data_IF_552557177533
#
_entry.id   IF_552557177533
#
_cell.length_a   1.000
_cell.length_b   1.000
_cell.length_c   1.000
_cell.angle_alpha   90.00
_cell.angle_beta   90.00
_cell.angle_gamma   90.00
#
_symmetry.space_group_name_H-M   'P 1'
#
loop_
_entity.id
_entity.type
_entity.pdbx_description
1 polymer ?
#
# COMPACT_ATOMS: atom_id res chain seq x y z
N UNK A 1 35.55 -12.15 -3.88
CA UNK A 1 34.39 -12.44 -4.81
C UNK A 1 34.24 -11.61 -6.12
N UNK A 2 34.67 -12.43 -7.39
CA UNK A 2 34.29 -11.23 -8.24
C UNK A 2 32.79 -10.94 -8.59
N UNK A 3 31.98 -9.91 -8.69
CA UNK A 3 31.03 -9.54 -8.64
C UNK A 3 30.46 -10.00 -10.08
N UNK A 4 29.70 -11.20 -10.47
CA UNK A 4 29.87 -11.24 -11.69
C UNK A 4 29.00 -9.97 -12.16
N UNK A 5 29.49 -9.68 -13.97
CA UNK A 5 29.58 -8.39 -14.51
C UNK A 5 27.96 -8.81 -15.54
N UNK A 6 26.89 -8.54 -14.90
CA UNK A 6 25.43 -9.17 -15.97
C UNK A 6 25.93 -8.64 -17.18
N UNK A 7 25.21 -9.23 -18.20
CA UNK A 7 25.26 -8.55 -19.77
C UNK A 7 24.32 -7.01 -19.30
N UNK A 8 24.45 -5.95 -20.13
CA UNK A 8 23.48 -4.84 -20.36
C UNK A 8 21.91 -5.22 -20.53
N UNK A 9 21.27 -5.03 -19.89
CA UNK A 9 19.41 -4.80 -19.99
C UNK A 9 19.14 -4.96 -21.00
N UNK A 10 18.34 -6.33 -21.17
CA UNK A 10 17.21 -6.14 -22.91
C UNK A 10 15.81 -5.60 -22.46
N UNK A 11 15.52 -4.59 -23.05
CA UNK A 11 14.25 -4.15 -22.82
C UNK A 11 13.54 -4.44 -24.16
N UNK A 12 11.60 -4.77 -23.92
CA UNK A 12 11.05 -4.64 -25.03
C UNK A 12 10.15 -3.11 -24.11
N UNK A 13 10.05 -2.56 -24.80
CA UNK A 13 8.74 -1.29 -24.43
C UNK A 13 7.33 -1.45 -25.40
N UNK A 14 6.16 -0.74 -24.98
CA UNK A 14 5.27 -0.49 -25.19
C UNK A 14 4.82 0.82 -24.82
N UNK A 15 3.57 1.48 -25.19
CA UNK A 15 3.19 2.56 -24.75
C UNK A 15 3.70 4.06 -25.55
N UNK A 16 3.54 5.14 -24.07
CA UNK A 16 4.22 6.39 -24.81
C UNK A 16 5.93 6.44 -24.49
N UNK A 17 5.97 7.06 -25.63
CA UNK A 17 7.33 7.44 -25.84
C UNK A 17 8.49 8.83 -25.23
N UNK A 18 6.87 9.42 -24.14
CA UNK A 18 7.56 10.86 -23.39
C UNK A 18 8.14 10.18 -22.71
N UNK A 19 9.04 11.20 -22.23
CA UNK A 19 10.52 10.52 -21.21
C UNK A 19 9.96 11.53 -20.11
N UNK A 20 8.59 11.93 -19.84
CA UNK A 20 7.87 12.42 -18.60
C UNK A 20 6.62 11.78 -18.57
N UNK A 21 6.35 10.83 -19.08
CA UNK A 21 5.53 9.82 -18.42
C UNK A 21 5.94 9.15 -17.43
N UNK A 22 4.83 8.36 -16.74
CA UNK A 22 4.76 7.61 -15.22
C UNK A 22 5.31 6.50 -15.92
N UNK A 23 6.59 5.60 -15.43
CA UNK A 23 7.35 4.38 -16.00
C UNK A 23 6.63 3.49 -15.41
N UNK A 24 6.11 2.38 -15.70
CA UNK A 24 5.15 1.25 -15.56
C UNK A 24 6.44 0.13 -16.00
N UNK A 25 7.38 -0.63 -15.20
CA UNK A 25 7.90 -1.70 -15.60
C UNK A 25 7.25 -3.22 -15.07
N UNK A 26 7.51 -3.95 -16.29
CA UNK A 26 6.97 -5.05 -15.98
C UNK A 26 7.96 -6.59 -16.23
N UNK A 27 8.05 -7.10 -14.77
CA UNK A 27 9.00 -8.14 -14.52
C UNK A 27 8.49 -9.75 -14.64
N UNK A 28 8.89 -9.95 -15.21
CA UNK A 28 8.55 -11.92 -15.74
C UNK A 28 8.83 -12.76 -14.68
N UNK A 29 8.53 -13.75 -14.58
CA UNK A 29 8.17 -14.78 -14.19
C UNK A 29 9.57 -15.94 -14.47
N UNK A 30 10.19 -16.00 -13.35
CA UNK A 30 11.12 -17.60 -13.92
C UNK A 30 11.25 -18.64 -15.11
N UNK A 31 12.15 -18.28 -15.58
CA UNK A 31 11.97 -19.17 -17.01
C UNK A 31 11.59 -18.37 -18.16
N UNK A 32 11.06 -17.32 -18.40
CA UNK A 32 10.04 -16.51 -18.89
C UNK A 32 11.72 -15.23 -19.73
N UNK A 33 10.57 -14.42 -20.11
CA UNK A 33 11.50 -13.24 -20.50
C UNK A 33 10.29 -11.97 -20.82
N UNK A 34 11.18 -11.09 -21.41
CA UNK A 34 10.42 -9.17 -21.76
C UNK A 34 9.57 -9.57 -22.16
N UNK A 35 9.29 -10.20 -24.15
CA UNK A 35 9.04 -10.38 -25.01
C UNK A 35 7.50 -10.96 -24.32
N UNK A 36 7.61 -11.89 -23.35
CA UNK A 36 6.47 -12.77 -23.07
C UNK A 36 5.47 -11.43 -21.84
N UNK A 37 6.12 -11.20 -21.53
CA UNK A 37 5.32 -9.91 -20.55
C UNK A 37 4.96 -8.85 -21.14
N UNK A 38 5.68 -8.68 -21.89
CA UNK A 38 5.12 -7.17 -22.71
C UNK A 38 3.52 -6.97 -23.02
N UNK A 39 3.24 -8.43 -23.85
CA UNK A 39 2.40 -8.31 -24.06
C UNK A 39 0.99 -7.98 -22.73
N UNK A 40 1.19 -8.38 -21.90
CA UNK A 40 0.36 -7.60 -20.55
C UNK A 40 -0.30 -5.70 -21.36
N UNK A 41 1.16 -5.37 -21.82
CA UNK A 41 0.84 -3.81 -22.09
C UNK A 41 -0.02 -3.63 -22.77
N UNK A 42 -0.87 -4.61 -23.62
CA UNK A 42 -2.22 -4.39 -24.51
C UNK A 42 -3.07 -3.93 -24.09
N UNK A 43 -3.29 -4.67 -22.78
CA UNK A 43 -4.23 -4.80 -21.57
C UNK A 43 -4.30 -3.61 -20.40
N UNK A 44 -3.49 -2.99 -20.58
CA UNK A 44 -3.37 -1.81 -19.65
C UNK A 44 -3.54 -0.84 -19.87
N UNK A 45 -3.89 0.47 -19.00
CA UNK A 45 -4.30 1.59 -19.20
C UNK A 45 -3.18 2.59 -20.28
N UNK A 46 -3.74 2.99 -21.39
CA UNK A 46 -2.88 4.52 -22.23
C UNK A 46 -2.20 5.47 -21.47
N UNK A 47 -1.74 5.93 -21.73
CA UNK A 47 -0.59 6.83 -20.78
C UNK A 47 0.87 6.84 -20.11
N UNK A 48 0.91 5.36 -20.10
CA UNK A 48 2.16 5.23 -19.27
C UNK A 48 2.89 4.66 -19.99
N UNK A 49 4.08 4.57 -20.17
CA UNK A 49 5.08 4.26 -20.80
C UNK A 49 5.64 2.91 -20.43
N UNK A 50 5.66 1.57 -21.42
CA UNK A 50 6.07 0.44 -20.62
C UNK A 50 7.04 -0.07 -20.75
N UNK A 51 8.21 -0.88 -19.96
CA UNK A 51 9.27 -1.38 -19.98
C UNK A 51 9.35 -2.59 -19.82
N UNK A 52 9.35 -3.63 -20.39
CA UNK A 52 9.27 -5.43 -20.36
C UNK A 52 11.01 -5.32 -20.09
N UNK A 53 11.04 -5.85 -18.65
CA UNK A 53 13.07 -5.98 -18.70
C UNK A 53 13.31 -7.34 -18.25
N UNK A 54 14.38 -7.81 -19.27
CA UNK A 54 14.81 -9.46 -19.13
C UNK A 54 15.78 -9.50 -17.82
N UNK A 55 15.51 -10.21 -16.81
CA UNK A 55 16.32 -10.74 -15.60
C UNK A 55 17.79 -11.29 -16.80
N UNK A 56 18.65 -10.54 -15.94
CA UNK A 56 20.16 -11.24 -16.14
C UNK A 56 20.81 -12.47 -16.21
N UNK A 57 19.90 -13.94 -15.69
CA UNK A 57 20.19 -14.95 -15.07
C UNK A 57 20.04 -16.17 -16.40
N UNK A 58 20.49 -16.35 -16.96
CA UNK A 58 19.96 -17.39 -17.94
C UNK A 58 19.67 -18.56 -17.49
N UNK A 59 18.37 -19.03 -17.20
CA UNK A 59 18.03 -20.40 -16.26
C UNK A 59 16.89 -21.23 -17.39
N UNK A 60 17.04 -22.67 -17.50
CA UNK A 60 15.57 -23.34 -18.27
C UNK A 60 15.36 -22.76 -19.49
N UNK A 61 15.56 -22.46 -20.58
CA UNK A 61 15.66 -22.15 -21.76
C UNK A 61 15.08 -20.46 -21.89
N UNK A 62 15.35 -19.54 -20.05
CA UNK A 62 14.24 -18.16 -20.30
C UNK A 62 15.40 -17.78 -19.46
N UNK A 63 15.18 -16.89 -18.66
CA UNK A 63 15.69 -16.33 -17.28
C UNK A 63 14.87 -15.93 -16.05
N UNK A 64 16.12 -15.40 -15.22
CA UNK A 64 15.77 -15.51 -13.66
C UNK A 64 16.37 -14.28 -13.26
N UNK A 65 15.68 -13.90 -12.44
CA UNK A 65 16.09 -12.59 -11.14
C UNK A 65 16.61 -12.88 -10.08
N UNK A 66 17.34 -14.35 -9.69
CA UNK A 66 17.98 -14.80 -8.80
C UNK A 66 18.20 -16.00 -8.98
N UNK A 67 19.62 -16.41 -8.09
CA UNK A 67 19.46 -17.81 -7.50
C UNK A 67 18.64 -18.39 -6.38
N UNK A 68 18.29 -19.37 -6.57
CA UNK A 68 16.91 -19.63 -5.58
C UNK A 68 17.46 -20.63 -4.12
N UNK A 69 17.64 -20.43 -3.45
CA UNK A 69 17.54 -22.18 -2.22
C UNK A 69 16.35 -22.68 -2.26
N UNK A 70 15.08 -22.40 -2.98
CA UNK A 70 13.90 -22.82 -2.92
C UNK A 70 13.11 -22.41 -3.77
N UNK A 71 11.80 -22.94 -4.05
CA UNK A 71 10.92 -21.91 -4.69
C UNK A 71 10.16 -20.53 -4.03
N UNK A 72 10.35 -19.53 -4.62
CA UNK A 72 9.85 -18.44 -3.86
C UNK A 72 10.89 -17.46 -2.88
N UNK A 73 12.28 -18.54 -2.67
CA UNK A 73 13.34 -18.43 -1.79
C UNK A 73 14.33 -18.11 -2.84
N UNK A 74 14.65 -16.36 -2.59
CA UNK A 74 15.83 -15.77 -3.37
C UNK A 74 17.31 -16.52 -2.58
N UNK A 75 18.38 -16.34 -2.89
CA UNK A 75 19.41 -16.06 -2.22
C UNK A 75 19.68 -14.80 -2.06
N UNK A 76 20.64 -14.45 -1.05
CA UNK A 76 20.13 -12.85 -0.54
C UNK A 76 21.43 -11.72 -1.45
N UNK A 77 22.46 -12.30 -1.44
CA UNK A 77 23.95 -11.93 -2.52
C UNK A 77 23.44 -11.93 -4.15
N UNK A 78 23.17 -12.65 -4.64
CA UNK A 78 22.06 -12.99 -6.02
C UNK A 78 20.87 -11.88 -6.05
N UNK A 79 20.16 -11.93 -5.45
CA UNK A 79 19.02 -10.58 -5.11
C UNK A 79 19.78 -9.56 -5.60
N UNK A 80 20.42 -9.08 -4.50
CA UNK A 80 21.46 -7.94 -4.25
C UNK A 80 22.11 -7.33 -5.62
N UNK A 81 22.88 -8.51 -5.95
CA UNK A 81 23.21 -8.36 -7.15
C UNK A 81 22.73 -7.79 -8.31
N UNK A 82 21.25 -8.30 -8.06
CA UNK A 82 20.69 -8.14 -9.58
C UNK A 82 19.73 -6.88 -9.29
N UNK A 83 19.57 -6.30 -8.31
CA UNK A 83 18.86 -5.27 -7.81
C UNK A 83 19.93 -4.15 -7.98
N UNK A 84 20.79 -4.32 -7.39
CA UNK A 84 22.15 -2.96 -8.01
C UNK A 84 22.27 -2.90 -9.40
N UNK A 85 22.22 -4.16 -10.39
CA UNK A 85 22.01 -3.89 -11.77
C UNK A 85 21.43 -3.01 -12.16
N UNK A 86 19.76 -4.11 -12.03
CA UNK A 86 18.64 -3.54 -12.35
C UNK A 86 18.32 -1.45 -12.49
N UNK A 87 18.32 -1.41 -11.04
CA UNK A 87 18.51 0.00 -10.75
C UNK A 87 19.46 0.96 -11.02
N UNK A 88 21.00 0.68 -11.48
CA UNK A 88 21.65 1.37 -12.72
C UNK A 88 21.38 1.67 -13.82
N UNK A 89 19.94 0.63 -14.35
CA UNK A 89 19.73 0.38 -15.66
C UNK A 89 18.51 1.84 -15.23
N UNK A 90 17.71 1.39 -14.46
CA UNK A 90 16.65 2.49 -14.11
C UNK A 90 16.99 3.86 -13.95
N UNK A 91 17.80 4.28 -13.12
CA UNK A 91 18.51 5.31 -12.86
C UNK A 91 18.93 6.35 -14.29
N UNK A 92 19.12 5.49 -15.68
CA UNK A 92 18.86 5.87 -16.71
C UNK A 92 17.91 6.44 -17.82
N UNK A 93 16.59 5.12 -17.63
CA UNK A 93 15.58 5.49 -18.27
C UNK A 93 14.60 6.35 -17.31
N UNK A 94 14.75 6.34 -15.90
CA UNK A 94 13.97 7.28 -15.46
C UNK A 94 14.87 7.47 -14.19
N UNK A 95 15.31 8.73 -14.32
CA UNK A 95 15.70 9.54 -13.05
C UNK A 95 14.79 10.12 -11.92
N UNK A 96 15.81 10.22 -11.19
CA UNK A 96 14.69 10.79 -9.71
C UNK A 96 13.55 11.72 -10.38
N UNK A 97 12.32 11.94 -9.49
CA UNK A 97 11.06 12.98 -10.06
C UNK A 97 10.30 11.80 -11.30
N UNK A 98 11.33 10.93 -11.53
CA UNK A 98 10.29 9.93 -12.64
C UNK A 98 8.93 9.19 -12.41
N UNK A 99 7.96 9.30 -11.84
CA UNK A 99 6.93 8.01 -11.39
C UNK A 99 7.04 6.62 -11.99
N UNK A 100 8.03 5.81 -11.13
CA UNK A 100 7.84 4.50 -11.37
C UNK A 100 6.66 3.42 -10.51
N UNK A 101 6.03 2.81 -11.68
CA UNK A 101 5.44 1.48 -10.71
C UNK A 101 5.66 0.21 -11.28
N UNK A 102 6.48 -0.59 -10.38
CA UNK A 102 6.51 -2.01 -10.82
C UNK A 102 5.64 -2.79 -10.63
N UNK A 103 5.14 -4.01 -11.58
CA UNK A 103 4.82 -4.90 -12.10
C UNK A 103 5.42 -5.91 -11.93
N UNK A 104 5.17 -6.96 -10.96
CA UNK A 104 6.24 -8.33 -11.09
C UNK A 104 4.91 -9.72 -10.72
N UNK A 105 5.72 -10.39 -11.97
CA UNK A 105 4.50 -12.18 -12.01
C UNK A 105 5.75 -13.12 -11.30
N UNK A 106 5.13 -13.76 -10.32
CA UNK A 106 5.95 -15.22 -9.74
C UNK A 106 7.22 -14.20 -9.07
N UNK A 107 8.61 -15.29 -9.90
CA UNK A 107 9.57 -14.52 -9.69
C UNK A 107 10.52 -12.84 -9.97
N UNK A 108 9.47 -12.27 -10.66
CA UNK A 108 9.13 -10.91 -10.94
C UNK A 108 8.44 -10.29 -9.83
N UNK A 109 7.71 -10.77 -9.46
CA UNK A 109 7.16 -10.10 -8.24
C UNK A 109 7.67 -10.20 -6.95
N UNK A 110 8.87 -11.30 -6.62
CA UNK A 110 9.87 -11.30 -5.45
C UNK A 110 10.99 -10.17 -5.79
N UNK A 111 11.41 -10.05 -7.34
CA UNK A 111 11.84 -9.49 -7.90
C UNK A 111 11.60 -7.98 -7.63
N UNK A 112 10.68 -7.91 -7.41
CA UNK A 112 10.03 -5.96 -7.04
C UNK A 112 9.23 -6.35 -5.84
N UNK A 113 9.02 -7.06 -4.72
CA UNK A 113 9.01 -6.53 -3.45
C UNK A 113 10.39 -6.89 -3.33
N UNK A 114 11.32 -7.32 -3.45
CA UNK A 114 12.68 -7.07 -3.44
C UNK A 114 13.11 -5.36 -3.35
N UNK A 115 13.03 -4.93 -4.72
CA UNK A 115 13.08 -3.65 -4.74
C UNK A 115 12.33 -2.49 -4.23
N UNK A 116 11.30 -2.98 -3.82
CA UNK A 116 10.38 -1.50 -2.66
C UNK A 116 10.26 -1.94 -1.54
N UNK A 117 11.18 -3.29 -0.62
CA UNK A 117 11.28 -3.61 0.84
C UNK A 117 12.88 -2.72 0.52
N UNK A 118 13.72 -2.63 -0.54
CA UNK A 118 14.78 -2.17 0.08
C UNK A 118 15.26 -0.64 -0.35
N UNK A 119 14.03 0.10 -1.01
CA UNK A 119 14.15 1.42 -1.46
C UNK A 119 12.27 1.91 -1.81
N UNK A 120 11.72 2.34 -0.72
CA UNK A 120 10.43 2.20 -0.92
C UNK A 120 10.04 3.45 -1.41
N UNK A 121 10.60 4.47 -1.22
CA UNK A 121 10.63 6.23 -1.17
C UNK A 121 10.91 5.96 -3.22
N UNK A 122 11.95 5.06 -3.64
CA UNK A 122 12.12 5.34 -5.37
C UNK A 122 10.75 5.07 -5.85
N UNK A 123 9.87 4.50 -5.68
CA UNK A 123 8.61 3.71 -6.06
C UNK A 123 7.62 4.80 -6.00
N UNK A 124 6.49 4.60 -7.04
CA UNK A 124 5.34 5.25 -7.01
C UNK A 124 4.39 4.14 -6.46
N UNK A 125 4.73 2.70 -6.38
CA UNK A 125 3.98 1.80 -6.28
C UNK A 125 4.12 0.29 -6.61
N UNK A 126 3.89 -0.52 -6.27
CA UNK A 126 3.95 -1.83 -6.75
C UNK A 126 3.16 -3.12 -6.88
N UNK A 127 3.06 -3.87 -7.81
CA UNK A 127 2.04 -4.91 -7.90
C UNK A 127 2.46 -6.47 -8.19
N UNK A 128 1.93 -7.22 -6.59
CA UNK A 128 2.87 -8.38 -6.82
C UNK A 128 1.59 -9.40 -7.16
N UNK A 129 2.06 -9.91 -8.12
CA UNK A 129 1.25 -10.83 -8.86
C UNK A 129 1.60 -12.47 -8.87
N UNK A 130 0.80 -13.16 -8.44
CA UNK A 130 0.77 -14.78 -8.15
C UNK A 130 2.33 -15.11 -7.52
N UNK A 131 2.82 -13.98 -6.57
CA UNK A 131 4.15 -14.54 -6.15
C UNK A 131 4.49 -14.59 -4.74
N UNK A 132 5.75 -13.90 -4.24
CA UNK A 132 5.61 -14.10 -3.00
C UNK A 132 6.54 -12.56 -2.67
N UNK A 133 6.92 -11.95 -1.50
CA UNK A 133 8.19 -10.92 -1.05
C UNK A 133 8.87 -11.72 -0.59
N UNK A 134 10.33 -11.75 -1.41
CA UNK A 134 11.59 -12.47 -0.87
C UNK A 134 11.89 -12.29 0.62
N UNK A 135 10.97 -12.73 1.20
CA UNK A 135 11.37 -13.23 2.72
C UNK A 135 12.58 -13.57 3.10
N UNK A 136 13.37 -13.08 4.45
CA UNK A 136 14.75 -13.98 4.34
C UNK A 136 15.97 -13.76 3.43
N UNK A 137 15.90 -12.89 2.91
CA UNK A 137 16.68 -12.89 1.29
C UNK A 137 17.16 -11.33 2.36
N UNK A 138 17.61 -10.84 3.18
CA UNK A 138 18.32 -9.54 4.15
C UNK A 138 17.75 -8.45 3.40
N UNK A 139 16.17 -8.62 3.69
CA UNK A 139 15.77 -7.19 3.41
C UNK A 139 14.90 -7.25 4.71
N UNK A 140 14.71 -5.63 4.96
CA UNK A 140 13.24 -5.07 6.04
C UNK A 140 12.51 -5.88 5.68
N UNK A 141 11.20 -6.01 6.62
CA UNK A 141 10.09 -6.25 7.15
C UNK A 141 9.75 -5.78 8.05
N UNK A 142 10.23 -4.93 8.44
CA UNK A 142 9.49 -4.27 10.16
C UNK A 142 8.22 -3.99 9.88
N UNK A 143 7.44 -3.58 10.57
CA UNK A 143 6.14 -2.80 10.51
C UNK A 143 6.27 -1.10 9.58
N UNK A 144 5.56 -1.01 8.96
CA UNK A 144 5.12 0.64 8.74
C UNK A 144 6.34 0.53 7.30
N UNK A 145 7.50 -0.63 6.89
CA UNK A 145 8.42 -0.79 6.12
C UNK A 145 7.92 -0.08 4.75
N UNK A 146 6.46 -0.61 3.94
CA UNK A 146 6.09 0.19 3.13
C UNK A 146 4.87 0.86 3.26
N UNK A 147 4.91 1.86 3.96
CA UNK A 147 4.01 3.16 4.45
C UNK A 147 3.95 3.93 3.42
N UNK A 148 2.73 4.52 3.12
CA UNK A 148 2.45 5.33 2.00
C UNK A 148 2.61 5.02 0.52
N UNK A 149 3.30 3.19 0.25
CA UNK A 149 3.60 2.90 -0.88
C UNK A 149 1.92 1.99 -1.50
N UNK A 150 1.19 2.36 -2.28
CA UNK A 150 0.18 1.97 -2.94
C UNK A 150 0.90 1.00 -3.41
N UNK A 151 -0.48 -0.26 -3.09
CA UNK A 151 0.17 -2.22 -3.27
C UNK A 151 -1.03 -2.68 -4.10
N UNK A 152 -0.46 -3.48 -4.77
CA UNK A 152 -2.00 -4.31 -5.84
C UNK A 152 -1.15 -5.89 -5.47
N UNK A 153 -2.17 -6.96 -4.88
CA UNK A 153 -1.30 -8.15 -4.32
C UNK A 153 -2.69 -8.76 -5.08
N UNK A 154 -2.40 -9.88 -6.03
CA UNK A 154 -2.94 -11.12 -6.19
C UNK A 154 -2.34 -12.65 -5.91
N UNK A 155 -3.09 -13.24 -5.80
CA UNK A 155 -2.88 -14.55 -5.75
C UNK A 155 -3.94 -15.53 -5.98
N UNK A 156 -3.53 -16.86 -6.16
CA UNK A 156 -4.28 -18.19 -6.93
C UNK A 156 -4.43 -18.99 -5.66
N UNK A 157 -6.08 -19.32 -5.05
CA UNK A 157 -5.97 -20.34 -4.08
C UNK A 157 -5.68 -21.50 -4.05
N UNK A 158 -5.58 -21.95 -5.50
CA UNK A 158 -4.93 -23.33 -6.01
C UNK A 158 -3.67 -23.08 -6.26
N UNK A 159 -2.52 -21.99 -6.22
CA UNK A 159 -1.55 -21.90 -6.48
C UNK A 159 -0.65 -22.85 -5.81
N UNK A 160 0.13 -24.08 -6.80
CA UNK A 160 0.61 -25.00 -6.04
C UNK A 160 2.64 -25.22 -6.38
N UNK A 161 2.59 -23.71 -7.40
CA UNK A 161 3.94 -23.26 -7.64
C UNK A 161 4.22 -22.72 -6.31
N UNK A 162 3.99 -21.83 -5.71
CA UNK A 162 4.60 -20.83 -4.89
C UNK A 162 4.00 -21.31 -3.49
N UNK A 163 5.08 -22.18 -2.57
CA UNK A 163 4.35 -22.69 -1.24
C UNK A 163 4.01 -21.99 -0.49
N UNK A 164 2.70 -22.09 -0.17
CA UNK A 164 1.70 -21.68 0.36
C UNK A 164 1.73 -20.95 1.60
N UNK A 165 2.76 -21.41 2.38
CA UNK A 165 3.35 -20.09 3.41
C UNK A 165 3.81 -18.79 3.14
N UNK A 166 4.37 -19.19 2.11
CA UNK A 166 4.80 -17.72 1.63
C UNK A 166 4.00 -17.25 0.70
N UNK A 167 2.70 -17.35 0.18
CA UNK A 167 1.72 -17.26 -0.12
C UNK A 167 1.03 -16.12 1.13
N UNK A 168 0.72 -17.05 2.24
CA UNK A 168 -0.37 -16.44 3.14
C UNK A 168 0.51 -15.51 3.74
N UNK A 169 1.81 -15.73 3.98
CA UNK A 169 3.19 -14.56 4.96
C UNK A 169 2.86 -13.53 3.91
N UNK A 170 3.04 -13.53 2.78
CA UNK A 170 3.08 -11.83 1.52
C UNK A 170 1.48 -11.12 1.98
N UNK A 171 0.74 -12.12 2.18
CA UNK A 171 -1.06 -11.46 1.85
C UNK A 171 -1.15 -10.83 3.48
N UNK A 172 -0.67 -11.23 4.64
CA UNK A 172 -1.11 -11.10 5.72
C UNK A 172 -0.43 -9.75 5.93
N UNK A 173 0.95 -9.71 5.24
CA UNK A 173 2.21 -8.88 5.64
C UNK A 173 1.45 -7.55 5.20
N UNK A 174 1.52 -7.77 3.70
CA UNK A 174 0.98 -6.39 2.80
C UNK A 174 -0.86 -5.67 3.20
N UNK A 175 -1.28 -6.54 3.76
CA UNK A 175 -2.27 -6.01 4.26
C UNK A 175 -2.98 -5.75 5.68
N UNK A 176 -1.34 -5.46 6.72
CA UNK A 176 -1.45 -5.67 7.80
C UNK A 176 0.39 -4.77 8.02
N UNK A 177 1.32 -5.52 8.39
CA UNK A 177 1.84 -5.24 9.71
C UNK A 177 2.93 -4.18 8.17
N UNK A 178 2.92 -4.46 6.65
CA UNK A 178 3.74 -3.50 6.13
C UNK A 178 3.20 -2.01 6.59
N UNK A 179 1.66 -1.26 6.77
CA UNK A 179 1.52 0.03 6.24
C UNK A 179 1.19 0.10 4.68
N UNK A 180 1.64 -0.35 3.76
CA UNK A 180 0.79 -0.09 2.79
C UNK A 180 -0.35 -0.34 2.22
N UNK A 181 -0.95 1.03 1.59
CA UNK A 181 -2.52 0.96 0.84
C UNK A 181 -2.60 -0.61 -0.05
N UNK A 182 -3.22 -1.48 0.59
CA UNK A 182 -3.25 -2.72 -0.41
C UNK A 182 -4.68 -3.28 -1.00
N UNK A 183 -4.70 -3.17 -2.04
CA UNK A 183 -5.69 -3.48 -3.14
C UNK A 183 -5.53 -5.10 -3.75
N UNK A 184 -6.13 -6.07 -3.08
CA UNK A 184 -5.69 -7.20 -3.10
C UNK A 184 -7.32 -8.53 -3.62
N UNK A 185 -6.50 -8.89 -4.40
CA UNK A 185 -7.25 -9.94 -5.23
C UNK A 185 -6.82 -11.13 -5.03
N UNK A 186 -7.95 -12.03 -4.48
CA UNK A 186 -7.80 -13.41 -4.58
C UNK A 186 -8.87 -14.60 -5.60
N UNK A 187 -8.15 -15.75 -6.12
CA UNK A 187 -8.88 -15.96 -6.99
C UNK A 187 -9.15 -17.20 -7.03
N UNK A 188 -10.05 -18.41 -7.31
CA UNK A 188 -9.99 -19.93 -7.24
C UNK A 188 -9.21 -20.56 -8.08
N UNK A 189 -8.62 -20.00 -9.01
CA UNK A 189 -7.40 -20.10 -9.86
C UNK A 189 -6.08 -21.13 -9.27
N UNK A 190 -4.85 -21.23 -10.14
CA UNK A 190 -3.77 -21.82 -10.08
C UNK A 190 -2.78 -20.39 -10.21
N UNK A 191 -1.53 -20.93 -10.66
CA UNK A 191 -0.41 -19.82 -10.90
C UNK A 191 -0.15 -19.12 -12.00
N UNK A 192 -1.33 -18.97 -12.26
CA UNK A 192 -1.91 -18.11 -13.64
C UNK A 192 -2.45 -16.98 -14.04
N UNK A 193 -2.11 -15.66 -14.36
CA UNK A 193 -2.75 -14.14 -14.73
C UNK A 193 -3.66 -14.87 -15.29
N UNK A 194 -4.86 -14.46 -14.91
CA UNK A 194 -6.52 -14.25 -15.40
C UNK A 194 -7.28 -12.86 -16.18
N UNK A 195 -7.46 -12.96 -16.54
CA UNK A 195 -7.92 -11.46 -17.32
C UNK A 195 -8.99 -10.58 -16.62
N UNK A 196 -9.41 -11.25 -15.52
CA UNK A 196 -10.45 -10.33 -14.30
C UNK A 196 -9.00 -9.91 -13.61
N UNK A 197 -7.69 -10.31 -13.14
CA UNK A 197 -6.64 -10.00 -12.47
C UNK A 197 -5.94 -8.81 -13.52
N UNK A 198 -6.39 -8.95 -14.56
CA UNK A 198 -5.60 -8.24 -15.59
C UNK A 198 -6.24 -6.98 -15.73
N UNK A 199 -7.60 -7.25 -15.62
CA UNK A 199 -8.40 -5.62 -15.70
C UNK A 199 -8.39 -4.93 -14.22
N UNK A 200 -9.00 -5.53 -12.97
CA UNK A 200 -8.51 -5.67 -11.84
C UNK A 200 -6.66 -4.24 -11.55
N UNK A 201 -5.97 -4.99 -12.11
CA UNK A 201 -4.76 -4.37 -12.32
C UNK A 201 -4.44 -2.60 -12.89
N UNK A 202 -5.49 -3.45 -14.73
CA UNK A 202 -5.28 -1.88 -15.22
C UNK A 202 -6.09 -0.85 -14.41
N UNK A 203 -7.50 -1.13 -14.00
CA UNK A 203 -8.57 -0.21 -13.27
C UNK A 203 -7.23 0.36 -11.88
N UNK A 204 -6.69 -0.78 -10.73
CA UNK A 204 -5.73 -0.29 -9.90
C UNK A 204 -3.89 0.81 -10.81
N UNK A 205 -3.64 0.24 -11.92
CA UNK A 205 -2.74 1.83 -12.53
C UNK A 205 -3.53 2.59 -13.04
N UNK A 206 -4.75 2.97 -13.17
CA UNK A 206 -5.29 3.73 -14.02
C UNK A 206 -5.11 5.04 -13.14
N UNK A 207 -5.76 4.50 -12.01
CA UNK A 207 -6.19 5.53 -10.59
C UNK A 207 -4.87 6.00 -9.83
N UNK A 208 -3.57 4.98 -10.11
CA UNK A 208 -2.22 5.35 -9.71
C UNK A 208 -1.62 6.04 -9.98
N UNK A 209 -1.88 5.88 -11.51
CA UNK A 209 -0.94 6.96 -12.15
C UNK A 209 -1.38 8.29 -12.67
N UNK A 210 -3.02 8.78 -12.77
CA UNK A 210 -3.93 9.53 -12.57
C UNK A 210 -3.28 10.73 -11.17
N UNK A 211 -3.10 9.66 -10.00
CA UNK A 211 -2.81 10.37 -8.80
C UNK A 211 -1.65 10.90 -8.83
N UNK A 212 -0.31 10.26 -8.94
CA UNK A 212 0.89 10.95 -9.05
C UNK A 212 0.97 11.78 -10.27
N UNK A 213 0.48 12.01 -11.13
CA UNK A 213 0.48 12.69 -12.37
C UNK A 213 -0.18 14.31 -11.72
N UNK A 214 -0.93 13.93 -10.58
CA UNK A 214 -2.08 15.28 -10.37
C UNK A 214 -1.37 15.99 -9.13
N UNK A 215 -0.64 15.00 -8.00
CA UNK A 215 -0.23 14.94 -6.64
C UNK A 215 1.03 15.09 -6.58
N UNK A 216 1.59 16.30 -5.22
CA UNK A 216 2.80 15.37 -4.63
C UNK A 216 3.43 14.52 -4.27
N UNK A 217 4.26 13.68 -4.20
CA UNK A 217 4.88 12.32 -4.01
C UNK A 217 4.80 12.50 -2.45
N UNK A 218 3.78 11.45 -2.14
CA UNK A 218 4.73 11.29 -0.37
C UNK A 218 5.53 10.37 -0.25
N UNK A 219 6.53 10.20 0.33
CA UNK A 219 7.60 9.79 0.61
C UNK A 219 7.26 8.35 0.94
N UNK A 220 7.41 7.17 0.99
CA UNK A 220 7.05 5.61 1.17
C UNK A 220 8.21 5.49 1.74
N UNK A 221 7.75 4.24 3.12
CA UNK A 221 8.53 3.88 4.02
C UNK A 221 8.42 4.81 5.81
N UNK A 222 9.12 4.41 6.26
CA UNK A 222 8.48 4.52 7.67
C UNK A 222 8.97 6.09 8.10
N UNK A 223 8.16 6.94 8.96
CA UNK A 223 8.61 7.62 9.12
C UNK A 223 9.77 8.50 10.39
N UNK A 224 10.35 9.39 10.84
CA UNK A 224 11.49 9.45 11.36
C UNK A 224 11.07 10.53 12.46
N UNK A 225 11.20 10.49 13.85
CA UNK A 225 10.68 11.88 14.80
C UNK A 225 8.89 12.22 14.65
N UNK A 226 8.00 11.00 14.52
CA UNK A 226 6.78 11.31 14.59
C UNK A 226 6.42 11.97 15.64
N UNK A 227 5.75 12.99 15.89
CA UNK A 227 5.22 13.65 17.34
C UNK A 227 3.56 13.99 16.95
N UNK A 228 2.80 14.07 18.41
CA UNK A 228 1.65 13.56 18.62
C UNK A 228 0.74 14.17 19.77
N UNK A 229 0.81 15.72 19.14
CA UNK A 229 0.86 16.72 20.52
C UNK A 229 -0.95 16.61 20.70
N UNK A 230 -1.31 16.17 20.33
CA UNK A 230 -3.23 15.96 20.74
C UNK A 230 -3.05 14.64 21.38
N UNK A 231 -1.73 13.71 21.86
CA UNK A 231 -1.74 12.69 22.94
C UNK A 231 -0.77 12.96 23.73
N UNK A 232 -1.04 12.37 25.42
CA UNK A 232 -0.41 12.26 26.62
C UNK A 232 0.92 12.07 25.99
N UNK A 233 2.16 12.96 25.84
CA UNK A 233 3.59 12.99 25.92
C UNK A 233 4.17 12.93 24.85
N UNK A 234 3.21 13.73 23.78
CA UNK A 234 3.47 13.85 22.12
C UNK A 234 3.99 12.74 21.74
N UNK A 235 3.60 11.24 21.85
CA UNK A 235 3.80 10.29 21.37
C UNK A 235 2.18 9.19 21.38
N UNK A 236 2.46 8.70 19.72
CA UNK A 236 1.66 7.21 19.63
C UNK A 236 1.99 5.87 20.93
N UNK A 237 1.46 5.47 21.56
CA UNK A 237 1.78 4.35 22.50
C UNK A 237 1.43 2.89 21.41
N UNK A 238 2.22 2.12 21.58
CA UNK A 238 2.35 0.60 21.19
C UNK A 238 0.58 0.08 21.38
N UNK A 239 -0.19 -0.41 20.67
CA UNK A 239 -1.33 -1.26 20.85
C UNK A 239 -1.20 -2.38 21.53
N UNK A 240 -1.83 -2.61 22.37
CA UNK A 240 -1.66 -3.90 23.41
C UNK A 240 -2.02 -5.23 22.41
N UNK A 241 -1.37 -6.25 22.63
CA UNK A 241 -1.98 -7.39 22.03
C UNK A 241 -2.24 -7.47 20.74
N UNK A 242 -2.66 -9.02 20.24
CA UNK A 242 -2.47 -8.56 18.79
C UNK A 242 -3.41 -7.68 18.02
N UNK A 243 -3.03 -7.44 16.64
CA UNK A 243 -3.92 -6.80 15.82
C UNK A 243 -5.69 -7.40 15.17
N UNK A 244 -6.45 -6.50 15.16
CA UNK A 244 -7.97 -6.52 14.67
C UNK A 244 -7.58 -7.29 13.53
N UNK A 245 -8.35 -8.45 13.41
CA UNK A 245 -8.93 -8.88 11.79
C UNK A 245 -9.61 -8.00 11.09
N UNK A 246 -9.37 -7.37 9.99
CA UNK A 246 -10.08 -6.09 9.01
C UNK A 246 -9.91 -7.17 7.69
N UNK A 247 -11.43 -6.64 6.89
CA UNK A 247 -11.73 -6.96 5.64
C UNK A 247 -10.79 -6.50 4.81
N UNK A 248 -10.30 -7.02 3.73
CA UNK A 248 -9.28 -6.83 2.59
C UNK A 248 -10.46 -6.06 1.37
N UNK A 249 -11.66 -5.86 1.31
CA UNK A 249 -12.89 -6.21 0.48
C UNK A 249 -13.52 -4.06 1.11
N UNK A 250 -14.34 -3.69 0.00
CA UNK A 250 -15.05 -3.04 0.26
C UNK A 250 -16.89 -3.54 0.47
N UNK A 251 -16.87 -3.02 1.29
CA UNK A 251 -16.70 -2.13 2.45
C UNK A 251 -15.51 -2.57 3.30
N UNK A 252 -14.69 -1.72 3.80
CA UNK A 252 -13.35 -2.04 4.44
C UNK A 252 -14.11 -1.82 6.44
N UNK A 253 -14.11 -3.00 6.89
CA UNK A 253 -14.79 -3.15 8.18
C UNK A 253 -13.67 -4.32 8.92
N UNK A 254 -13.58 -3.89 10.24
CA UNK A 254 -12.87 -4.52 11.75
C UNK A 254 -14.17 -5.81 11.53
N UNK A 255 -13.50 -6.93 11.56
CA UNK A 255 -14.61 -8.46 11.62
C UNK A 255 -14.14 -9.13 13.47
N UNK A 256 -13.08 -8.58 13.77
CA UNK A 256 -12.68 -8.87 15.36
C UNK A 256 -12.03 -7.81 16.23
N UNK A 257 -12.60 -8.43 17.81
CA UNK A 257 -12.28 -7.12 18.51
C UNK A 257 -12.94 -5.67 18.69
N UNK A 258 -13.92 -6.11 18.14
CA UNK A 258 -15.21 -4.95 17.71
C UNK A 258 -14.76 -4.12 19.03
N UNK A 259 -15.26 -2.94 19.37
CA UNK A 259 -15.53 -1.65 20.53
C UNK A 259 -16.91 -1.92 21.52
N UNK A 260 -16.51 -2.24 22.07
CA UNK A 260 -18.15 -2.47 23.38
C UNK A 260 -18.98 -1.12 22.91
N UNK A 261 -19.73 -1.54 22.61
CA UNK A 261 -21.46 -0.11 22.16
C UNK A 261 -21.11 0.86 22.89
N UNK A 262 -21.01 0.55 24.33
CA UNK A 262 -20.86 1.71 25.03
C UNK A 262 -19.52 2.70 25.16
N UNK A 263 -18.52 2.30 24.43
CA UNK A 263 -16.99 2.68 23.97
C UNK A 263 -17.37 3.58 23.03
N UNK A 264 -18.19 2.94 21.64
CA UNK A 264 -18.58 3.47 20.60
C UNK A 264 -19.37 5.01 20.27
N UNK A 265 -20.27 5.21 21.70
CA UNK A 265 -21.03 5.83 21.99
C UNK A 265 -20.68 6.88 22.95
N UNK A 266 -19.78 6.68 23.61
CA UNK A 266 -18.41 7.39 23.94
C UNK A 266 -17.62 8.58 23.24
N UNK A 267 -16.97 7.76 22.29
CA UNK A 267 -16.13 8.08 21.14
C UNK A 267 -17.03 9.17 20.54
N UNK A 268 -18.38 8.71 20.05
CA UNK A 268 -19.10 9.54 19.25
C UNK A 268 -19.39 11.52 20.15
N UNK A 269 -19.56 10.65 21.26
CA UNK A 269 -20.41 12.06 22.14
C UNK A 269 -19.01 12.89 22.55
N UNK A 270 -18.15 12.55 22.08
CA UNK A 270 -16.31 13.34 22.25
C UNK A 270 -16.03 13.89 21.28
N UNK A 271 -16.28 13.11 20.46
CA UNK A 271 -15.65 13.55 19.07
C UNK A 271 -16.63 14.82 18.18
N UNK A 272 -17.89 14.44 18.90
CA UNK A 272 -19.13 15.67 18.06
C UNK A 272 -19.03 16.84 19.09
N UNK A 273 -18.25 16.84 20.11
CA UNK A 273 -17.97 18.13 20.81
C UNK A 273 -16.93 18.92 20.72
N UNK A 274 -16.21 18.36 19.40
CA UNK A 274 -14.83 19.10 19.02
C UNK A 274 -15.30 20.21 18.06
N UNK A 275 -14.51 21.48 18.05
CA UNK A 275 -15.01 23.06 17.80
C UNK A 275 -15.27 22.60 16.09
N UNK A 276 -16.43 22.93 15.93
CA UNK A 276 -16.98 23.21 14.60
C UNK A 276 -17.47 22.20 13.71
N UNK A 277 -17.63 21.04 14.35
CA UNK A 277 -17.86 19.52 13.91
C UNK A 277 -19.73 19.47 14.06
N UNK A 278 -20.02 19.35 12.91
CA UNK A 278 -21.15 18.90 12.62
C UNK A 278 -21.01 17.18 12.49
N UNK A 279 -22.57 16.87 12.71
CA UNK A 279 -22.62 15.39 12.66
C UNK A 279 -23.71 15.00 12.07
N UNK A 280 -23.82 13.64 10.63
CA UNK A 280 -24.70 13.16 9.98
C UNK A 280 -24.67 12.22 9.33
N UNK A 281 -25.28 11.95 8.85
CA UNK A 281 -24.82 10.54 7.61
C UNK A 281 -23.69 10.32 6.63
N UNK A 282 -22.61 9.59 7.30
CA UNK A 282 -21.65 9.60 6.53
C UNK A 282 -21.80 9.45 4.59
N UNK A 283 -21.38 10.02 4.12
CA UNK A 283 -21.35 10.30 2.43
C UNK A 283 -20.93 9.05 1.85
N UNK A 284 -19.65 8.63 2.55
CA UNK A 284 -18.86 7.43 1.38
C UNK A 284 -18.63 6.10 2.16
N UNK A 285 -19.53 6.38 3.33
CA UNK A 285 -19.26 5.25 4.11
C UNK A 285 -20.38 3.96 3.89
N UNK A 286 -20.45 3.18 4.35
CA UNK A 286 -21.94 2.22 4.54
C UNK A 286 -23.32 2.81 5.22
N UNK A 287 -24.71 2.55 4.64
CA UNK A 287 -25.99 3.00 5.91
C UNK A 287 -25.82 2.72 7.60
N UNK A 288 -25.84 3.59 7.86
CA UNK A 288 -25.73 3.60 9.59
C UNK A 288 -24.51 4.04 9.97
N UNK A 289 -23.30 4.78 9.03
CA UNK A 289 -22.14 5.32 9.27
C UNK A 289 -22.43 6.66 10.02
N UNK A 290 -21.65 7.10 11.05
CA UNK A 290 -22.13 8.34 11.57
C UNK A 290 -20.04 9.24 10.99
N UNK A 291 -20.92 10.61 10.11
CA UNK A 291 -20.14 11.00 9.81
C UNK A 291 -19.99 12.10 10.63
N UNK A 292 -18.87 12.72 10.70
CA UNK A 292 -18.03 13.90 11.55
C UNK A 292 -17.60 14.87 9.77
N UNK A 293 -18.42 16.79 10.10
CA UNK A 293 -17.94 17.46 9.05
C UNK A 293 -17.57 18.63 9.61
N UNK A 294 -16.94 19.43 9.21
CA UNK A 294 -16.98 20.69 8.89
C UNK A 294 -17.09 21.45 8.30
N UNK A 295 -17.94 22.79 8.54
CA UNK A 295 -18.26 23.95 7.39
C UNK A 295 -17.48 24.77 6.56
N UNK A 296 -16.51 24.94 7.58
CA UNK A 296 -14.86 25.79 7.12
C UNK A 296 -13.89 25.08 8.25
N UNK A 297 -12.93 24.83 6.81
CA UNK A 297 -11.63 23.58 7.18
C UNK A 297 -10.56 24.30 6.30
N UNK A 298 -9.27 23.14 6.37
CA UNK A 298 -8.46 23.39 5.69
C UNK A 298 -9.27 23.58 4.08
N UNK A 299 -8.38 24.47 3.03
CA UNK A 299 -8.49 24.35 1.64
C UNK A 299 -7.92 23.08 1.06
N UNK A 300 -6.66 22.55 1.67
CA UNK A 300 -6.31 21.02 1.42
C UNK A 300 -7.63 19.82 0.78
N UNK A 301 -7.44 19.57 -0.11
CA UNK A 301 -8.76 17.95 -0.12
C UNK A 301 -8.32 17.06 0.44
N UNK A 302 -6.48 17.14 0.60
CA UNK A 302 -6.49 15.95 1.47
C UNK A 302 -6.76 15.24 2.80
N UNK A 303 -6.89 16.60 3.22
CA UNK A 303 -7.57 16.66 4.36
C UNK A 303 -8.61 15.80 5.20
N UNK A 304 -9.49 15.19 3.81
CA UNK A 304 -10.94 15.43 3.82
C UNK A 304 -11.13 13.77 3.10
N UNK A 305 -12.30 12.44 3.80
CA UNK A 305 -12.93 11.52 3.56
C UNK A 305 -13.68 12.17 2.20
N UNK A 306 -14.14 12.68 2.79
CA UNK A 306 -15.51 13.87 1.52
C UNK A 306 -15.04 15.09 1.47
N UNK A 307 -14.07 15.94 0.20
CA UNK A 307 -13.74 17.41 0.92
C UNK A 307 -14.99 18.24 0.50
N UNK A 308 -16.25 17.98 -0.57
CA UNK A 308 -17.20 18.61 -1.24
C UNK A 308 -18.37 18.90 0.37
N UNK A 309 -17.88 17.96 1.14
CA UNK A 309 -18.85 18.41 2.16
C UNK A 309 -18.11 18.17 3.63
N UNK A 310 -16.94 18.29 3.44
CA UNK A 310 -16.01 18.36 4.65
C UNK A 310 -16.15 17.33 5.70
N UNK A 311 -16.20 16.12 4.91
CA UNK A 311 -16.48 15.30 6.10
C UNK A 311 -14.84 14.36 6.01
N UNK A 312 -14.13 14.81 7.54
CA UNK A 312 -12.77 14.38 7.42
C UNK A 312 -12.82 12.89 8.68
N UNK A 313 -13.85 12.78 9.32
CA UNK A 313 -14.50 11.34 9.80
C UNK A 313 -15.42 10.82 9.95
N UNK A 314 -15.45 9.01 10.01
CA UNK A 314 -16.90 8.65 10.24
C UNK A 314 -16.50 7.83 10.98
N UNK A 315 -17.65 7.41 11.92
CA UNK A 315 -17.67 6.18 12.57
C UNK A 315 -18.45 4.85 11.99
N UNK A 316 -17.73 3.86 12.43
CA UNK A 316 -18.68 2.57 11.60
C UNK A 316 -19.96 2.11 12.33
N UNK A 317 -21.25 1.71 11.80
CA UNK A 317 -21.98 1.42 13.02
C UNK A 317 -21.69 0.08 13.89
N UNK A 318 -22.83 -0.38 15.14
CA UNK A 318 -22.32 -0.64 16.13
C UNK A 318 -21.88 -2.39 16.14
N UNK A 319 -21.80 -3.21 15.01
CA UNK A 319 -21.43 -4.42 14.79
C UNK A 319 -19.99 -4.44 14.50
N UNK A 320 -18.93 -2.94 13.77
CA UNK A 320 -18.14 -2.81 13.40
C UNK A 320 -17.68 -2.14 14.42
N UNK A 321 -17.84 -0.62 15.06
CA UNK A 321 -17.48 0.14 15.92
C UNK A 321 -15.94 0.48 15.94
N UNK A 322 -15.65 0.94 14.53
CA UNK A 322 -14.30 1.25 13.57
C UNK A 322 -14.29 2.42 13.18
N UNK A 323 -13.51 3.16 12.70
CA UNK A 323 -13.83 4.77 12.25
C UNK A 323 -12.64 4.79 10.97
N UNK A 324 -13.10 5.45 9.77
CA UNK A 324 -12.66 6.14 9.29
C UNK A 324 -11.87 7.31 9.68
N UNK A 325 -10.57 7.92 9.25
CA UNK A 325 -10.34 9.49 9.46
C UNK A 325 -9.45 9.85 8.61
N UNK A 326 -8.88 10.97 8.39
CA UNK A 326 -7.86 11.67 7.59
C UNK A 326 -6.52 12.11 8.53
N UNK A 327 -5.75 11.50 8.16
CA UNK A 327 -4.46 12.44 8.75
C UNK A 327 -3.28 12.36 7.81
N UNK A 328 -1.99 13.70 8.40
CA UNK A 328 -1.19 13.69 8.16
C UNK A 328 -0.01 12.03 7.76
N UNK A 329 0.24 12.33 6.79
CA UNK A 329 0.96 10.89 5.85
C UNK A 329 1.99 10.22 6.71
N UNK A 330 2.68 10.93 7.78
CA UNK A 330 3.38 10.59 8.66
C UNK A 330 2.69 9.86 9.74
N UNK A 331 2.03 10.86 10.58
CA UNK A 331 0.45 10.31 11.92
C UNK A 331 0.34 8.83 10.98
N UNK A 332 -0.61 8.68 9.83
CA UNK A 332 -0.93 7.46 9.19
C UNK A 332 0.25 6.47 9.45
N UNK A 333 1.05 6.47 8.69
CA UNK A 333 1.93 5.56 9.14
C UNK A 333 3.02 5.11 10.33
N UNK A 334 2.78 6.19 11.20
CA UNK A 334 2.71 5.76 12.54
C UNK A 334 1.22 4.60 13.13
N UNK A 335 0.69 5.56 13.00
CA UNK A 335 -0.84 4.63 13.38
C UNK A 335 -0.93 3.15 13.40
N UNK A 336 0.00 2.73 11.90
CA UNK A 336 -0.04 1.59 11.32
C UNK A 336 1.32 0.88 12.16
N UNK A 337 2.54 1.56 12.14
CA UNK A 337 3.44 1.23 12.97
C UNK A 337 2.83 0.37 14.24
N UNK A 338 2.50 1.53 15.29
CA UNK A 338 2.24 1.60 16.19
C UNK A 338 0.53 0.31 16.51
N UNK A 339 0.31 -0.53 15.52
CA UNK A 339 -1.07 -1.21 15.61
C UNK A 339 -2.31 -0.43 16.21
N UNK A 340 -2.43 0.84 15.68
CA UNK A 340 -3.77 1.41 15.62
C UNK A 340 -5.03 1.95 14.71
N UNK A 341 -4.23 0.78 13.49
CA UNK A 341 -5.09 1.27 12.47
C UNK A 341 -4.01 0.66 11.15
N UNK A 342 -4.88 0.48 10.03
CA UNK A 342 -4.15 0.71 8.61
C UNK A 342 -5.06 1.34 7.99
N UNK A 343 -3.63 1.46 6.45
CA UNK A 343 -4.43 2.48 5.24
C UNK A 343 -5.55 1.52 5.01
N UNK A 344 -6.59 2.88 4.13
CA UNK A 344 -7.68 2.36 3.75
C UNK A 344 -6.77 1.93 1.63
N UNK A 345 -7.34 0.77 1.47
CA UNK A 345 -7.25 0.15 0.51
C UNK A 345 -6.52 1.14 -1.01
N UNK A 346 -7.52 1.89 -1.28
CA UNK A 346 -7.63 3.08 -2.08
C UNK A 346 -6.38 4.43 -2.29
N UNK A 347 -5.75 4.62 -0.36
CA UNK A 347 -5.64 5.72 -0.14
C UNK A 347 -4.14 5.92 -0.97
N UNK A 348 -3.74 7.24 -1.65
CA UNK A 348 -2.76 7.35 -2.34
C UNK A 348 -3.12 7.00 -3.28
N UNK A 349 -4.27 6.53 -4.02
CA UNK A 349 -4.50 6.29 -4.98
C UNK A 349 -5.48 6.71 -5.57
N UNK A 350 -7.01 7.21 -5.09
CA UNK A 350 -7.78 7.50 -5.40
C UNK A 350 -8.32 8.47 -4.18
N UNK A 351 -8.22 8.30 -3.39
CA UNK A 351 -8.36 8.46 -1.84
C UNK A 351 -7.17 9.10 -1.22
N UNK A 352 -7.19 10.84 -0.67
CA UNK A 352 -6.48 10.84 0.08
C UNK A 352 -5.42 9.45 0.74
N UNK A 353 -3.73 10.17 0.91
CA UNK A 353 -3.06 9.60 1.26
C UNK A 353 -2.95 8.81 2.40
N UNK A 354 -3.51 9.76 3.30
CA UNK A 354 -3.85 9.74 4.96
C UNK A 354 -5.17 9.50 5.25
N UNK A 355 -5.64 8.28 4.56
CA UNK A 355 -7.05 8.11 4.69
C UNK A 355 -6.60 6.58 5.45
N UNK A 356 -6.99 6.49 6.68
CA UNK A 356 -6.84 5.30 7.60
C UNK A 356 -8.17 4.72 8.12
N UNK A 357 -8.25 3.09 8.02
CA UNK A 357 -8.70 2.63 8.83
C UNK A 357 -8.42 3.04 10.24
N UNK A 358 -9.42 2.94 11.60
CA UNK A 358 -8.52 3.25 12.91
C UNK A 358 -9.38 2.73 13.64
N UNK A 359 -8.80 1.28 14.21
CA UNK A 359 -9.61 0.24 14.99
C UNK A 359 -10.59 0.59 16.21
N UNK A 360 -11.46 0.47 16.59
CA UNK A 360 -12.22 0.55 17.48
C UNK A 360 -11.51 0.18 19.22
N UNK A 361 -11.97 1.18 20.50
CA UNK A 361 -11.69 0.97 21.49
C UNK A 361 -11.96 -0.01 22.31
N UNK A 362 -11.06 -1.14 22.83
CA UNK A 362 -11.74 -1.91 23.32
C UNK A 362 -12.09 -1.76 25.19
N UNK A 363 -11.10 -0.58 25.66
CA UNK A 363 -11.04 -0.01 26.98
C UNK A 363 -11.25 1.46 27.09
N UNK A 364 -10.91 1.87 28.20
CA UNK A 364 -10.77 3.52 28.54
C UNK A 364 -9.77 4.17 28.20
N UNK A 365 -8.50 3.14 28.25
CA UNK A 365 -7.26 3.68 27.62
C UNK A 365 -6.84 3.61 25.92
N UNK A 366 -7.73 2.68 25.65
CA UNK A 366 -7.79 2.51 24.14
C UNK A 366 -9.15 3.90 23.47
N UNK A 367 -9.53 4.51 24.21
CA UNK A 367 -10.54 5.23 24.17
C UNK A 367 -9.75 6.69 24.35
N UNK A 368 -8.81 6.98 25.01
CA UNK A 368 -7.91 7.72 25.34
C UNK A 368 -7.67 8.40 23.75
N UNK A 369 -6.51 7.37 23.46
CA UNK A 369 -5.77 7.22 22.28
C UNK A 369 -6.31 7.45 21.06
N UNK A 370 -7.45 6.52 20.94
CA UNK A 370 -8.35 6.86 19.87
C UNK A 370 -9.24 8.11 19.73
N UNK A 371 -9.45 9.30 20.46
CA UNK A 371 -9.70 10.09 20.43
C UNK A 371 -7.85 11.28 20.06
N UNK A 372 -7.65 11.04 20.46
CA UNK A 372 -6.20 11.39 20.59
C UNK A 372 -5.80 11.44 18.91
N UNK A 373 -6.18 10.25 18.19
CA UNK A 373 -6.07 10.19 16.75
C UNK A 373 -7.13 11.04 16.23
N UNK A 374 -8.52 11.29 16.75
CA UNK A 374 -9.33 11.94 15.88
C UNK A 374 -9.40 13.07 15.93
N UNK A 375 -8.65 13.77 17.28
CA UNK A 375 -8.20 15.14 17.48
C UNK A 375 -6.89 15.76 16.33
N UNK A 376 -6.12 14.83 16.05
CA UNK A 376 -5.01 15.09 14.93
C UNK A 376 -5.90 15.02 13.80
N UNK A 377 -6.87 14.23 13.47
CA UNK A 377 -7.43 14.14 12.35
C UNK A 377 -8.21 15.98 11.94
N UNK A 378 -8.76 16.24 13.17
CA UNK A 378 -9.20 17.51 13.27
C UNK A 378 -8.81 18.31 12.94
N UNK A 379 -7.55 18.30 13.61
CA UNK A 379 -6.62 19.16 13.71
C UNK A 379 -6.05 19.77 11.92
N UNK A 380 -6.10 18.41 11.31
CA UNK A 380 -5.56 18.53 10.23
C UNK A 380 -6.85 18.98 9.66
N UNK A 381 -7.50 18.78 9.51
CA UNK A 381 -9.12 19.06 8.33
C UNK A 381 -9.22 20.61 8.95
N UNK A 382 -8.97 21.26 10.14
CA UNK A 382 -9.00 22.23 10.50
C UNK A 382 -8.29 23.63 9.93
N UNK A 383 -7.04 23.02 9.65
CA UNK A 383 -5.88 23.68 8.90
C UNK A 383 -4.93 24.34 10.69
N UNK A 384 -5.52 24.02 11.59
CA UNK A 384 -4.56 24.25 12.96
C UNK A 384 -3.60 23.22 12.55
N UNK A 385 -2.13 24.18 13.46
CA UNK A 385 -1.35 23.08 13.39
C UNK A 385 -1.34 21.94 14.52
N UNK A 386 -1.29 20.83 13.97
CA UNK A 386 -1.28 19.72 14.91
C UNK A 386 -0.47 19.65 16.89
#
# INVERSE_FOLDING_TARGET
>A
MSAATFAPPVVATHGSTDPTAPLVVLLHGRGSNENDIVGLAAHLPVGPAYAAVRAPIAEAGGFAWFANRGIGRPVADSLRSTMDWFRSWLDLVAPAGRPVVLVGFSGGAAFAGGLVLDDPARYAGAAILYGTLPFDAGLATEPGRLANLPVFVAQGDGDHVIPRELLDRTWSYLLSESGAPTVALRQPGGHQLTAEAVHQLGDWLLHRIAFVDHGTATPAGPPTDVAWPTLPGGVLPERRGDRPEVSWTIPQQQETQNAPAELQERLFDQVRQLAGVEVGPSRISVPGARGFTLREGSPDEQAFLVPQVGEFAHLHPAYDGSLHVVLPTDLAADVSIRGWGRPHMWAGTRLSPGFMLIHGPRDDDELAVVLGIVAASHAYATGTPA
#
